data_IF_115301015613
#
_entry.id   IF_115301015613
#
_cell.length_a   1.000
_cell.length_b   1.000
_cell.length_c   1.000
_cell.angle_alpha   90.00
_cell.angle_beta   90.00
_cell.angle_gamma   90.00
#
_symmetry.space_group_name_H-M   'P 1'
#
loop_
_entity.id
_entity.type
_entity.pdbx_description
1 polymer ?
#
# COMPACT_ATOMS: atom_id res chain seq x y z
N UNK A 1 27.12 -34.13 -6.02
CA UNK A 1 26.44 -32.94 -6.72
C UNK A 1 25.29 -32.39 -5.61
N UNK A 2 25.93 -31.35 -4.81
CA UNK A 2 25.30 -30.44 -4.00
C UNK A 2 24.10 -30.80 -2.93
N UNK A 3 24.48 -30.73 -1.98
CA UNK A 3 23.47 -30.30 -0.81
C UNK A 3 22.98 -29.18 -0.82
N UNK A 4 21.39 -29.42 -0.74
CA UNK A 4 20.46 -28.53 -0.67
C UNK A 4 20.36 -28.11 1.03
N UNK A 5 21.28 -27.25 1.42
CA UNK A 5 21.32 -26.28 2.81
C UNK A 5 20.05 -25.68 3.04
N UNK A 6 19.03 -25.91 3.73
CA UNK A 6 18.05 -25.01 4.08
C UNK A 6 18.40 -23.49 4.86
N UNK A 7 18.28 -22.77 4.44
CA UNK A 7 18.39 -21.64 4.55
C UNK A 7 17.42 -21.37 5.89
N UNK A 8 17.85 -21.41 6.73
CA UNK A 8 17.05 -20.85 8.45
C UNK A 8 16.23 -19.60 8.05
N UNK A 9 15.01 -19.56 7.98
CA UNK A 9 14.60 -17.97 7.75
C UNK A 9 15.08 -17.40 9.40
N UNK A 10 16.06 -16.66 9.33
CA UNK A 10 16.64 -15.86 10.69
C UNK A 10 15.71 -14.62 11.34
N UNK A 11 14.72 -13.92 10.10
CA UNK A 11 13.00 -13.96 11.05
C UNK A 11 12.75 -14.12 11.34
N UNK A 12 12.39 -15.72 11.38
CA UNK A 12 11.48 -16.48 12.29
C UNK A 12 12.34 -16.75 13.67
N UNK A 13 13.54 -16.86 14.22
CA UNK A 13 14.19 -16.81 15.23
C UNK A 13 13.86 -15.70 15.63
N UNK A 14 14.38 -14.63 15.22
CA UNK A 14 14.17 -13.49 15.85
C UNK A 14 12.60 -13.11 16.44
N UNK A 15 11.94 -13.67 15.92
CA UNK A 15 10.15 -13.23 16.03
C UNK A 15 10.21 -14.19 17.56
N UNK A 16 10.59 -15.26 17.31
CA UNK A 16 10.46 -16.19 18.08
C UNK A 16 11.06 -15.71 19.56
N UNK A 17 12.34 -15.32 19.51
CA UNK A 17 13.19 -14.96 21.00
C UNK A 17 12.63 -13.62 21.50
N UNK A 18 11.86 -12.51 20.66
CA UNK A 18 11.38 -11.47 21.22
C UNK A 18 9.90 -11.89 22.09
N UNK A 19 9.15 -12.87 21.32
CA UNK A 19 7.87 -12.78 22.01
C UNK A 19 8.38 -14.05 23.59
N UNK A 20 9.61 -14.70 23.64
CA UNK A 20 9.66 -14.78 24.57
C UNK A 20 10.18 -14.45 25.61
N UNK A 21 11.04 -12.96 25.08
CA UNK A 21 11.94 -11.85 26.12
C UNK A 21 10.19 -11.33 26.73
N UNK A 22 9.64 -11.12 25.76
CA UNK A 22 8.24 -10.48 26.80
C UNK A 22 7.82 -11.15 27.72
N UNK A 23 7.63 -12.78 27.57
CA UNK A 23 7.10 -13.91 28.21
C UNK A 23 7.62 -13.55 29.44
N UNK A 24 8.82 -13.81 29.69
CA UNK A 24 9.68 -13.65 31.03
C UNK A 24 9.96 -12.47 31.42
N UNK A 25 9.72 -11.43 31.02
CA UNK A 25 9.46 -9.92 31.66
C UNK A 25 7.94 -9.58 32.58
N UNK A 26 6.82 -10.86 31.74
CA UNK A 26 5.96 -10.87 32.63
C UNK A 26 5.77 -11.75 33.62
N UNK A 27 6.53 -12.87 33.51
CA UNK A 27 6.36 -14.06 34.50
C UNK A 27 7.33 -13.26 36.22
N UNK A 28 8.36 -12.80 35.43
CA UNK A 28 9.41 -11.69 36.59
C UNK A 28 8.52 -10.46 37.27
N UNK A 29 7.37 -10.12 37.06
CA UNK A 29 6.67 -9.29 37.63
C UNK A 29 5.38 -9.66 38.44
N UNK A 30 5.88 -10.40 39.57
CA UNK A 30 4.53 -10.54 41.03
C UNK A 30 4.97 -9.95 41.78
N UNK A 31 5.41 -8.90 41.88
CA UNK A 31 5.67 -7.88 43.15
C UNK A 31 5.64 -6.13 42.61
N UNK A 32 5.16 -6.45 41.17
CA UNK A 32 5.77 -4.55 40.70
C UNK A 32 4.04 -4.32 40.95
N UNK A 33 4.07 -2.53 40.95
CA UNK A 33 2.69 -1.71 40.98
C UNK A 33 1.93 -2.45 39.55
N UNK A 34 0.33 -2.43 39.82
CA UNK A 34 -0.47 -2.54 38.88
C UNK A 34 0.12 -1.29 38.06
N UNK A 35 0.40 -1.11 37.09
CA UNK A 35 0.63 -0.44 35.63
C UNK A 35 -0.66 -0.31 35.09
N UNK A 36 -1.03 0.53 34.01
CA UNK A 36 -2.30 1.45 33.51
C UNK A 36 -1.80 0.86 32.36
N UNK A 37 -3.07 0.37 31.54
CA UNK A 37 -3.53 -0.46 30.44
C UNK A 37 -3.34 0.60 29.53
N UNK A 38 -3.02 0.50 28.43
CA UNK A 38 -3.22 1.59 27.34
C UNK A 38 -4.49 2.20 26.68
N UNK A 39 -5.51 1.49 26.96
CA UNK A 39 -7.02 1.51 26.79
C UNK A 39 -7.15 2.61 27.69
N UNK A 40 -7.02 2.81 28.86
CA UNK A 40 -6.79 3.73 30.34
C UNK A 40 -6.15 4.71 30.41
N UNK A 41 -4.95 4.49 29.36
CA UNK A 41 -4.06 5.63 28.67
C UNK A 41 -4.39 6.45 27.96
N UNK A 42 -4.75 5.86 26.73
CA UNK A 42 -5.15 7.05 26.29
C UNK A 42 -6.60 7.31 25.83
N UNK A 43 -7.73 6.70 26.77
CA UNK A 43 -8.73 7.02 26.31
C UNK A 43 -9.61 7.37 25.05
N UNK A 44 -9.23 6.46 24.33
CA UNK A 44 -9.90 6.55 22.57
C UNK A 44 -11.61 6.05 22.52
N UNK A 45 -12.20 5.33 23.23
CA UNK A 45 -13.47 5.05 23.19
C UNK A 45 -13.93 4.01 22.27
N UNK A 46 -14.72 4.00 21.68
CA UNK A 46 -15.74 3.21 20.78
C UNK A 46 -14.91 3.76 19.46
N UNK A 47 -14.12 4.29 18.60
CA UNK A 47 -13.74 4.49 17.62
C UNK A 47 -13.79 3.43 16.25
N UNK A 48 -14.37 4.22 15.16
CA UNK A 48 -14.15 3.17 13.72
C UNK A 48 -12.96 2.93 13.67
N UNK A 49 -12.65 1.82 13.30
CA UNK A 49 -11.50 1.56 12.48
C UNK A 49 -11.14 2.74 11.00
N UNK A 50 -9.61 3.38 11.31
CA UNK A 50 -9.60 3.91 9.89
C UNK A 50 -8.32 2.87 9.12
N UNK A 51 -8.33 3.00 8.05
CA UNK A 51 -7.17 2.83 7.04
C UNK A 51 -5.83 3.12 7.08
N UNK A 52 -5.08 3.06 7.43
CA UNK A 52 -3.46 3.04 7.43
C UNK A 52 -3.50 4.30 6.26
N UNK A 53 -3.63 4.22 5.69
CA UNK A 53 -3.38 5.66 4.39
C UNK A 53 -3.88 7.14 4.99
N UNK A 54 -5.19 6.84 6.20
CA UNK A 54 -5.37 7.89 6.59
C UNK A 54 -4.91 8.50 7.63
N UNK A 55 -3.61 7.71 7.93
CA UNK A 55 -2.86 8.21 9.85
C UNK A 55 -1.94 9.21 8.66
N UNK A 56 -1.73 9.15 7.74
CA UNK A 56 -0.31 9.84 6.91
C UNK A 56 -0.92 10.94 5.88
N UNK A 57 -1.07 12.25 6.04
CA UNK A 57 -1.59 12.62 5.11
C UNK A 57 -0.67 12.84 3.87
N UNK A 58 0.23 13.25 3.75
CA UNK A 58 1.40 12.68 2.53
C UNK A 58 1.05 11.43 1.70
N UNK A 59 0.31 10.48 2.65
CA UNK A 59 0.16 8.82 1.74
C UNK A 59 -0.92 9.40 1.17
N UNK A 60 -1.96 9.80 1.52
CA UNK A 60 -2.98 9.76 1.44
C UNK A 60 -3.40 10.40 -0.18
N UNK A 61 -2.37 11.94 0.32
CA UNK A 61 -2.59 12.99 -1.18
C UNK A 61 -1.87 12.15 -2.46
N UNK A 62 -0.88 11.35 -2.37
CA UNK A 62 0.04 10.73 -2.81
C UNK A 62 -0.67 9.82 -4.01
N UNK A 63 -1.40 9.13 -2.84
CA UNK A 63 -2.35 7.81 -3.44
C UNK A 63 -3.30 8.99 -4.16
N UNK A 64 -3.66 9.71 -4.08
CA UNK A 64 -5.47 10.40 -4.30
C UNK A 64 -5.13 11.03 -5.75
N UNK A 65 -3.50 11.48 -5.65
CA UNK A 65 -2.99 12.08 -6.86
C UNK A 65 -2.70 10.76 -8.11
N UNK A 66 -2.02 9.86 -7.66
CA UNK A 66 -1.92 8.82 -8.49
C UNK A 66 -3.04 7.76 -9.08
N UNK A 67 -4.57 7.81 -8.46
CA UNK A 67 -5.81 7.73 -8.51
C UNK A 67 -6.28 7.77 -9.79
N UNK A 68 -6.19 9.65 -9.16
CA UNK A 68 -6.94 10.87 -10.29
C UNK A 68 -5.72 10.90 -11.96
N UNK A 69 -4.72 10.14 -11.61
CA UNK A 69 -3.71 10.51 -13.29
C UNK A 69 -4.14 9.52 -13.62
N UNK A 70 -4.13 8.03 -13.50
CA UNK A 70 -4.67 6.91 -13.95
C UNK A 70 -6.27 6.86 -14.67
N UNK A 71 -7.37 7.47 -13.62
CA UNK A 71 -8.64 7.83 -14.50
C UNK A 71 -8.22 9.38 -15.34
N UNK A 72 -7.40 9.78 -15.51
CA UNK A 72 -7.38 10.27 -16.46
C UNK A 72 -7.24 9.86 -17.73
N UNK A 73 -5.96 8.79 -17.62
CA UNK A 73 -4.98 8.17 -19.35
C UNK A 73 -6.67 7.68 -19.65
N UNK A 74 -7.71 7.25 -18.53
CA UNK A 74 -8.44 6.34 -18.85
C UNK A 74 -9.60 6.92 -20.26
N UNK A 75 -10.08 8.26 -19.60
CA UNK A 75 -11.14 9.68 -20.15
C UNK A 75 -10.37 10.50 -21.19
N UNK A 76 -8.66 10.41 -21.34
CA UNK A 76 -7.93 11.62 -22.10
C UNK A 76 -7.24 10.82 -22.56
N UNK A 77 -6.95 10.53 -24.01
CA UNK A 77 -5.65 10.61 -24.74
C UNK A 77 -4.94 10.91 -24.03
N UNK A 78 -3.35 10.87 -23.52
CA UNK A 78 -2.45 11.69 -23.40
C UNK A 78 -1.67 11.81 -24.89
N UNK A 79 -0.60 12.72 -24.81
CA UNK A 79 -0.07 12.74 -25.80
C UNK A 79 1.49 12.10 -26.25
N UNK A 80 1.60 11.37 -27.25
CA UNK A 80 2.44 10.20 -27.31
C UNK A 80 3.37 10.84 -28.29
N UNK A 81 4.74 10.68 -27.83
CA UNK A 81 5.50 11.18 -28.39
C UNK A 81 6.69 10.00 -29.71
N UNK A 82 6.83 9.89 -30.42
CA UNK A 82 7.37 8.69 -30.93
C UNK A 82 9.00 8.45 -31.15
N UNK A 83 9.05 8.18 -30.14
CA UNK A 83 11.24 7.77 -29.54
C UNK A 83 11.39 6.82 -30.71
N UNK A 84 10.78 5.57 -31.55
CA UNK A 84 11.09 4.79 -32.48
C UNK A 84 10.32 5.02 -33.93
N UNK A 85 10.92 4.64 -35.02
CA UNK A 85 9.71 4.50 -36.65
C UNK A 85 8.64 3.88 -35.97
N UNK A 86 7.52 4.27 -36.51
CA UNK A 86 6.47 3.59 -36.37
C UNK A 86 5.84 2.08 -36.44
N UNK A 87 5.44 1.16 -35.41
CA UNK A 87 5.23 0.07 -35.58
C UNK A 87 3.61 -0.36 -35.64
N UNK A 88 3.69 0.66 -36.32
CA UNK A 88 1.46 0.25 -36.11
C UNK A 88 0.91 0.64 -34.42
N UNK A 89 -0.47 0.36 -34.98
CA UNK A 89 -1.56 0.75 -33.67
C UNK A 89 -1.17 -0.25 -32.52
N UNK A 90 -0.75 -0.12 -31.58
CA UNK A 90 -0.50 -1.45 -30.21
C UNK A 90 -1.86 -1.72 -29.81
N UNK A 91 -2.61 -0.63 -30.00
CA UNK A 91 -3.93 -1.38 -29.47
C UNK A 91 -5.35 -1.48 -30.79
N UNK A 92 -5.09 -1.16 -31.45
CA UNK A 92 -5.96 -1.96 -33.00
C UNK A 92 -6.74 -0.34 -32.89
N UNK A 93 -7.22 -0.19 -34.64
CA UNK A 93 -7.89 0.79 -34.73
C UNK A 93 -9.65 0.21 -35.22
N UNK A 94 -10.28 1.11 -35.17
CA UNK A 94 -12.02 0.82 -34.86
C UNK A 94 -12.75 1.47 -35.53
N UNK A 95 -13.03 1.11 -36.67
CA UNK A 95 -13.28 2.06 -37.79
C UNK A 95 -14.57 2.72 -37.42
N UNK A 96 -15.45 1.84 -36.71
CA UNK A 96 -16.79 2.69 -36.57
C UNK A 96 -16.66 3.81 -35.68
N UNK A 97 -15.83 3.86 -34.85
CA UNK A 97 -15.56 5.06 -33.73
C UNK A 97 -15.57 6.54 -34.69
N UNK A 98 -16.53 7.66 -34.40
CA UNK A 98 -15.56 8.85 -34.87
C UNK A 98 -15.62 9.48 -33.63
N UNK A 99 -14.76 10.12 -32.95
CA UNK A 99 -14.24 10.99 -32.22
C UNK A 99 -13.82 13.10 -32.19
N UNK A 100 -14.56 13.25 -33.38
CA UNK A 100 -13.88 14.76 -33.62
C UNK A 100 -15.13 14.96 -32.81
N UNK A 101 -15.26 16.92 -32.34
CA UNK A 101 -16.39 17.22 -32.10
C UNK A 101 -16.88 18.17 -33.32
N UNK A 102 -18.31 17.89 -33.44
CA UNK A 102 -19.24 18.55 -34.23
C UNK A 102 -19.30 20.13 -34.12
N UNK A 103 -19.24 21.07 -34.87
CA UNK A 103 -19.63 22.45 -34.54
C UNK A 103 -20.51 22.74 -35.10
N UNK A 104 -21.48 23.71 -34.55
CA UNK A 104 -22.91 23.84 -34.86
C UNK A 104 -22.47 25.22 -35.37
N UNK A 105 -23.57 25.48 -36.70
CA UNK A 105 -23.81 26.01 -37.66
C UNK A 105 -24.23 27.34 -36.64
#
# INVERSE_FOLDING_TARGET
MTDDAMEEDENSQSEIGQIEEINETKENNKLEKRGITYQIAKNKGLTPHRKKEQRNPRVKHRNKFRKAKVRRKGAVREVRNELRRYGGEISGIKATVTKSIKLKS
#
